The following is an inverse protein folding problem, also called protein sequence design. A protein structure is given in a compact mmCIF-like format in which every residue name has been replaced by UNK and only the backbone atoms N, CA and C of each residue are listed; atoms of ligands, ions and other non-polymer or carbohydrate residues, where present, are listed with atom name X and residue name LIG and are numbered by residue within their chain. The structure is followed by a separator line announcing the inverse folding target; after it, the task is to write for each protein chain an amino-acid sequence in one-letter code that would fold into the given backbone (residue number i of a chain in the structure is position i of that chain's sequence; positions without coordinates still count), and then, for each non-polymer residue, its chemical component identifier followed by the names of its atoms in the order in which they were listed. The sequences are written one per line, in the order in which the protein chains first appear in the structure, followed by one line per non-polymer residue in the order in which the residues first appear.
data_IF_825087954762
#
_entry.id   IF_825087954762
#
_cell.length_a   1.000
_cell.length_b   1.000
_cell.length_c   1.000
_cell.angle_alpha   90.00
_cell.angle_beta   90.00
_cell.angle_gamma   90.00
#
_symmetry.space_group_name_H-M   'P 1'
#
loop_
_entity.id
_entity.type
_entity.pdbx_description
1 polymer ?
#
# COMPACT_ATOMS: atom_id res chain seq x y z
N UNK A 1 -11.23 -25.88 14.38
CA UNK A 1 -11.81 -25.10 13.16
C UNK A 1 -10.92 -23.98 13.26
N UNK A 2 -10.05 -23.78 12.35
CA UNK A 2 -9.33 -22.41 12.47
C UNK A 2 -10.07 -21.46 11.12
N UNK A 3 -10.92 -20.33 12.00
CA UNK A 3 -11.42 -19.49 11.27
C UNK A 3 -11.00 -18.28 11.70
N UNK A 4 -9.96 -17.42 10.50
CA UNK A 4 -10.07 -15.94 10.40
C UNK A 4 -8.89 -15.60 9.71
N UNK A 5 -9.13 -14.40 9.08
CA UNK A 5 -8.23 -13.40 8.53
C UNK A 5 -7.52 -13.34 6.66
N UNK A 6 -8.17 -14.47 6.05
CA UNK A 6 -7.68 -14.35 4.41
C UNK A 6 -8.50 -13.14 3.81
N UNK A 7 -9.79 -12.23 4.23
CA UNK A 7 -9.99 -11.34 3.48
C UNK A 7 -9.47 -9.78 3.71
N UNK A 8 -9.24 -9.45 5.21
CA UNK A 8 -8.92 -7.82 5.54
C UNK A 8 -7.94 -7.50 4.39
N UNK A 9 -6.99 -8.26 3.73
CA UNK A 9 -5.43 -7.74 2.80
C UNK A 9 -5.99 -7.86 1.68
N UNK A 10 -6.84 -8.21 0.99
CA UNK A 10 -7.04 -8.27 -0.30
C UNK A 10 -7.85 -6.82 -0.67
N UNK A 11 -6.98 -6.45 -1.94
CA UNK A 11 -7.50 -4.84 -2.68
C UNK A 11 -8.85 -5.12 -2.89
N UNK A 12 -9.30 -4.53 -2.89
CA UNK A 12 -11.15 -4.34 -3.19
C UNK A 12 -10.82 -4.25 -5.00
N UNK A 13 -11.50 -5.17 -5.67
CA UNK A 13 -12.13 -5.29 -6.80
C UNK A 13 -12.84 -5.22 -7.60
N UNK A 14 -14.64 -4.80 -6.45
CA UNK A 14 -15.83 -4.18 -6.85
C UNK A 14 -15.17 -3.06 -7.33
N UNK A 15 -15.56 -2.75 -8.91
CA UNK A 15 -15.09 -1.86 -9.86
C UNK A 15 -16.40 -0.41 -8.86
N UNK A 16 -17.79 -0.84 -8.33
CA UNK A 16 -18.66 0.41 -7.91
C UNK A 16 -17.89 0.96 -6.73
N UNK A 17 -17.26 0.13 -6.00
CA UNK A 17 -16.64 0.70 -4.30
C UNK A 17 -15.56 2.24 -4.91
N UNK A 18 -15.70 2.95 -4.12
CA UNK A 18 -15.02 4.07 -4.36
C UNK A 18 -13.55 4.04 -3.54
N UNK A 19 -13.20 2.97 -2.96
CA UNK A 19 -11.91 2.13 -2.23
C UNK A 19 -11.55 1.65 -3.51
N UNK A 20 -12.00 0.78 -4.82
CA UNK A 20 -11.67 0.10 -5.66
C UNK A 20 -10.95 0.82 -6.10
N UNK A 21 -9.16 0.09 -6.57
CA UNK A 21 -7.99 0.28 -7.37
C UNK A 21 -7.84 0.12 -8.41
N UNK A 22 -8.53 1.15 -9.44
CA UNK A 22 -8.49 0.94 -10.65
C UNK A 22 -7.71 2.10 -11.72
N UNK A 23 -6.69 1.98 -12.18
CA UNK A 23 -5.67 2.53 -13.11
C UNK A 23 -6.37 3.47 -14.48
N UNK A 24 -6.58 4.66 -14.05
CA UNK A 24 -7.44 5.65 -14.92
C UNK A 24 -5.87 6.26 -16.04
N UNK A 25 -6.24 6.80 -17.25
CA UNK A 25 -5.36 7.72 -17.47
C UNK A 25 -4.98 9.00 -16.76
N UNK A 26 -4.07 9.43 -16.40
CA UNK A 26 -3.79 11.04 -15.53
C UNK A 26 -4.19 12.14 -16.43
N UNK A 27 -5.29 12.31 -17.68
CA UNK A 27 -5.17 13.30 -18.21
C UNK A 27 -6.70 13.30 -18.76
N UNK A 28 -7.55 13.88 -18.19
CA UNK A 28 -8.79 14.57 -19.44
C UNK A 28 -7.68 15.26 -20.12
N UNK A 29 -8.43 14.48 -21.17
CA UNK A 29 -8.64 15.25 -22.87
C UNK A 29 -7.23 16.18 -23.00
N UNK A 30 -6.03 16.29 -23.21
CA UNK A 30 -5.00 17.05 -23.34
C UNK A 30 -3.52 16.53 -23.92
N UNK A 31 -2.75 17.12 -24.31
CA UNK A 31 -1.49 17.15 -24.60
C UNK A 31 -0.30 17.07 -23.31
N UNK A 32 0.67 16.20 -22.65
CA UNK A 32 0.72 15.99 -21.83
C UNK A 32 1.66 17.40 -21.32
N UNK A 33 2.02 17.72 -19.93
CA UNK A 33 2.55 18.48 -19.59
C UNK A 33 4.45 17.95 -19.76
N UNK A 34 5.45 18.96 -19.62
CA UNK A 34 6.52 18.80 -19.74
C UNK A 34 7.50 17.96 -18.38
N UNK A 35 6.21 18.08 -17.08
CA UNK A 35 6.52 17.21 -15.82
C UNK A 35 5.91 16.21 -16.09
N UNK A 36 5.12 15.46 -17.11
CA UNK A 36 4.23 14.20 -17.12
C UNK A 36 5.29 13.13 -18.20
N UNK A 37 5.71 14.41 -19.01
CA UNK A 37 6.83 13.58 -20.35
C UNK A 37 8.11 13.65 -19.74
N UNK A 38 8.77 14.10 -18.47
CA UNK A 38 9.96 14.19 -17.91
C UNK A 38 9.58 12.73 -16.72
N UNK A 39 8.31 12.62 -16.17
CA UNK A 39 7.73 11.34 -15.31
C UNK A 39 7.54 9.95 -16.60
N UNK A 40 7.12 9.48 -17.71
CA UNK A 40 6.89 8.99 -18.13
C UNK A 40 9.07 8.36 -19.04
N UNK A 41 9.35 9.39 -19.14
CA UNK A 41 10.76 9.29 -19.71
C UNK A 41 11.41 8.56 -18.36
N UNK A 42 11.61 8.99 -17.06
CA UNK A 42 11.85 8.35 -16.07
C UNK A 42 11.54 7.13 -15.53
N UNK A 43 10.37 6.50 -15.87
CA UNK A 43 9.57 5.41 -15.53
C UNK A 43 9.73 4.32 -16.74
N UNK A 44 9.88 4.61 -17.69
CA UNK A 44 9.87 3.79 -19.16
C UNK A 44 11.39 3.95 -19.81
N UNK A 45 12.33 4.96 -19.58
CA UNK A 45 13.38 5.63 -20.41
C UNK A 45 13.12 6.51 -21.70
N UNK A 46 14.20 6.76 -22.49
CA UNK A 46 13.61 7.59 -23.51
C UNK A 46 12.79 6.59 -24.43
N UNK A 47 11.68 7.55 -25.00
CA UNK A 47 10.86 6.99 -26.01
C UNK A 47 11.75 6.16 -27.20
N UNK A 48 11.41 5.34 -27.93
CA UNK A 48 11.97 4.64 -28.76
C UNK A 48 11.40 5.09 -30.11
N UNK A 49 11.73 4.82 -31.19
CA UNK A 49 11.20 5.36 -32.49
C UNK A 49 10.01 4.24 -33.20
N UNK A 50 10.19 3.16 -32.16
CA UNK A 50 9.44 1.82 -32.43
C UNK A 50 8.03 2.31 -32.07
N UNK A 51 6.57 1.78 -32.76
CA UNK A 51 5.46 1.99 -32.99
C UNK A 51 5.16 0.95 -31.68
N UNK A 52 3.84 1.34 -31.43
CA UNK A 52 3.28 1.02 -30.27
C UNK A 52 3.08 0.01 -30.28
N UNK A 53 2.93 -0.71 -28.47
CA UNK A 53 2.81 -2.30 -29.24
C UNK A 53 1.76 -2.68 -28.66
N UNK A 54 1.13 -1.62 -27.85
CA UNK A 54 -0.34 -1.89 -27.36
C UNK A 54 -0.81 -0.61 -27.93
N UNK A 55 -2.34 -0.51 -28.19
CA UNK A 55 -3.06 0.58 -27.78
C UNK A 55 -3.31 1.21 -26.56
N UNK A 56 -3.53 2.18 -26.21
CA UNK A 56 -3.86 2.92 -25.34
C UNK A 56 -5.02 2.05 -24.04
N UNK A 57 -6.20 1.52 -24.69
CA UNK A 57 -7.19 0.61 -23.90
C UNK A 57 -6.32 -0.57 -23.58
N UNK A 58 -5.57 -1.32 -24.43
CA UNK A 58 -5.01 -2.51 -23.93
C UNK A 58 -3.62 -2.09 -22.90
N UNK A 59 -3.15 -1.14 -22.89
CA UNK A 59 -2.52 -0.66 -21.96
C UNK A 59 -3.46 -0.40 -20.19
N UNK A 60 -4.03 -0.27 -20.49
CA UNK A 60 -4.91 0.35 -19.48
C UNK A 60 -5.72 -0.58 -19.05
N UNK A 61 -6.00 -2.06 -19.81
CA UNK A 61 -6.05 -3.20 -19.23
C UNK A 61 -5.09 -3.96 -19.11
N UNK A 62 -4.16 -3.71 -19.33
CA UNK A 62 -2.73 -4.64 -19.19
C UNK A 62 -2.06 -4.15 -17.75
N UNK A 63 -2.26 -3.28 -16.89
CA UNK A 63 -1.78 -2.14 -15.65
C UNK A 63 -2.86 -2.51 -14.89
N UNK A 64 -4.18 -2.91 -15.00
CA UNK A 64 -5.20 -3.02 -14.39
C UNK A 64 -5.29 -4.62 -14.00
N UNK A 65 -4.80 -5.50 -14.77
CA UNK A 65 -4.16 -6.55 -14.64
C UNK A 65 -3.07 -7.00 -13.97
N UNK A 66 -2.04 -6.48 -13.69
CA UNK A 66 -1.25 -6.22 -12.82
C UNK A 66 -1.44 -5.80 -11.59
N UNK A 67 -2.08 -4.47 -11.64
CA UNK A 67 -2.74 -4.27 -10.37
C UNK A 67 -3.37 -5.42 -9.46
N UNK A 68 -4.66 -5.98 -10.07
CA UNK A 68 -5.47 -7.09 -9.89
C UNK A 68 -4.86 -8.36 -8.99
N UNK A 69 -3.67 -8.75 -9.95
CA UNK A 69 -2.79 -10.30 -9.56
C UNK A 69 -2.41 -9.13 -8.93
N UNK A 70 -1.42 -8.49 -8.60
CA UNK A 70 -0.27 -7.95 -7.68
C UNK A 70 -0.86 -7.93 -6.29
N UNK A 71 -2.26 -7.13 -6.66
CA UNK A 71 -2.70 -6.01 -5.57
C UNK A 71 -1.87 -4.40 -4.92
N UNK A 72 -1.92 -4.25 -6.05
CA UNK A 72 -0.95 -2.79 -6.05
C UNK A 72 0.49 -2.77 -5.94
N UNK A 73 1.00 -4.00 -5.84
CA UNK A 73 2.64 -4.26 -5.23
C UNK A 73 3.43 -4.54 -6.61
N UNK A 74 3.41 -5.57 -7.11
CA UNK A 74 4.32 -5.29 -8.55
C UNK A 74 3.51 -5.52 -9.92
N UNK A 75 3.84 -4.14 -10.24
CA UNK A 75 3.49 -2.99 -11.79
C UNK A 75 4.94 -3.61 -12.56
N UNK A 76 4.88 -3.85 -13.40
CA UNK A 76 5.92 -3.92 -14.70
C UNK A 76 5.77 -2.37 -15.62
N UNK A 77 5.97 -1.05 -15.09
CA UNK A 77 6.03 0.22 -15.63
C UNK A 77 6.56 0.72 -17.01
N UNK A 78 7.22 -0.40 -17.39
CA UNK A 78 8.01 -0.04 -18.46
C UNK A 78 7.44 -0.49 -19.80
N UNK A 79 5.89 -1.35 -19.50
CA UNK A 79 5.35 -1.68 -20.65
C UNK A 79 4.07 -0.42 -20.97
N UNK A 80 4.07 0.57 -20.47
CA UNK A 80 3.34 1.33 -20.63
C UNK A 80 3.69 3.29 -21.26
N UNK A 81 3.36 3.38 -22.41
CA UNK A 81 3.25 4.53 -22.49
C UNK A 81 2.33 5.47 -22.28
N UNK A 82 0.93 4.85 -21.85
CA UNK A 82 0.35 6.16 -21.16
C UNK A 82 0.57 6.43 -19.62
N UNK A 83 0.09 7.65 -19.10
CA UNK A 83 0.51 8.13 -17.99
C UNK A 83 -0.94 7.60 -17.26
N UNK A 84 -0.97 6.90 -15.71
CA UNK A 84 -1.99 6.59 -15.56
C UNK A 84 -1.83 7.55 -14.20
N UNK A 85 -2.69 7.73 -13.55
CA UNK A 85 -2.78 8.08 -11.75
C UNK A 85 -1.67 6.76 -10.91
N UNK A 86 -2.06 5.75 -11.09
CA UNK A 86 -0.91 4.37 -10.77
C UNK A 86 0.37 4.88 -11.52
N UNK A 87 1.13 4.66 -10.72
CA UNK A 87 2.46 4.58 -10.98
C UNK A 87 3.78 4.60 -10.00
N UNK A 88 4.91 4.27 -10.10
CA UNK A 88 5.92 4.14 -9.13
C UNK A 88 6.49 5.41 -8.27
N UNK A 89 7.05 5.29 -7.46
CA UNK A 89 7.57 5.98 -6.37
C UNK A 89 9.42 5.84 -6.67
N UNK A 90 9.76 7.29 -7.31
CA UNK A 90 11.30 7.35 -6.67
C UNK A 90 11.44 7.85 -5.72
N UNK A 91 12.01 6.85 -4.75
CA UNK A 91 12.59 6.82 -3.26
C UNK A 91 13.49 8.05 -2.53
N UNK A 92 14.36 8.76 -3.58
CA UNK A 92 15.46 9.46 -3.35
C UNK A 92 14.39 10.91 -3.95
N UNK A 93 13.38 11.04 -4.05
CA UNK A 93 12.79 12.20 -4.82
C UNK A 93 11.69 12.43 -4.09
N UNK A 94 10.63 13.61 -4.08
CA UNK A 94 9.54 13.74 -3.16
C UNK A 94 8.59 13.46 -4.36
N UNK A 95 7.42 12.84 -4.20
CA UNK A 95 6.28 13.00 -4.87
C UNK A 95 4.96 13.58 -4.28
N UNK A 96 5.26 14.49 -3.47
CA UNK A 96 4.53 15.48 -3.48
C UNK A 96 5.05 16.87 -2.70
N UNK A 97 4.45 17.70 -2.79
CA UNK A 97 4.68 19.26 -2.42
C UNK A 97 4.60 19.42 -1.16
N UNK A 98 3.77 18.90 -0.36
CA UNK A 98 3.51 19.13 1.23
C UNK A 98 3.93 17.93 2.15
N UNK A 99 5.23 16.97 1.09
CA UNK A 99 5.86 16.16 1.86
C UNK A 99 7.70 17.07 1.89
N UNK A 100 7.68 17.11 2.87
CA UNK A 100 9.19 17.79 3.07
C UNK A 100 10.52 16.81 3.06
N UNK A 101 10.11 15.74 3.61
CA UNK A 101 11.50 14.51 3.42
C UNK A 101 11.18 13.92 2.25
N UNK A 102 12.06 13.01 1.46
CA UNK A 102 12.15 12.31 0.32
C UNK A 102 11.24 10.99 0.52
N UNK A 103 10.30 10.59 -0.50
CA UNK A 103 9.88 9.25 -0.48
C UNK A 103 10.64 8.26 0.08
N UNK A 104 11.82 7.82 0.40
CA UNK A 104 12.50 6.90 1.21
C UNK A 104 12.32 6.79 2.60
N UNK A 105 11.99 8.19 3.13
CA UNK A 105 11.99 8.80 4.45
C UNK A 105 10.57 8.64 4.94
N UNK A 106 9.39 9.20 3.89
CA UNK A 106 8.04 9.40 4.21
C UNK A 106 8.01 7.39 4.42
N UNK A 107 7.87 7.06 3.65
CA UNK A 107 7.37 5.36 3.17
C UNK A 107 8.15 4.46 4.55
N UNK A 108 9.36 5.24 4.83
CA UNK A 108 10.20 4.03 5.68
C UNK A 108 9.16 4.46 7.12
N UNK A 109 8.83 5.86 7.28
CA UNK A 109 8.17 6.04 8.91
C UNK A 109 6.20 4.90 8.66
N UNK A 110 5.87 5.30 7.32
CA UNK A 110 4.80 4.14 7.04
C UNK A 110 4.74 2.93 7.40
N UNK A 111 5.95 2.48 7.04
CA UNK A 111 6.16 1.11 7.24
C UNK A 111 6.91 0.42 8.72
N UNK A 112 7.63 1.05 9.33
CA UNK A 112 7.32 0.93 10.51
C UNK A 112 6.25 0.97 11.82
N UNK A 113 5.15 2.20 11.50
CA UNK A 113 3.68 2.13 11.83
C UNK A 113 2.98 0.90 11.41
N UNK A 114 3.07 0.38 10.33
CA UNK A 114 2.52 -0.52 9.65
C UNK A 114 3.08 -2.38 10.54
N UNK A 115 4.09 -1.93 10.36
CA UNK A 115 5.07 -3.05 10.69
C UNK A 115 4.87 -3.55 12.41
N UNK A 116 4.45 -2.57 13.15
CA UNK A 116 4.42 -2.57 14.49
C UNK A 116 3.10 -2.96 14.56
N UNK A 117 2.31 -2.35 14.00
CA UNK A 117 0.27 -2.99 14.00
C UNK A 117 0.69 -4.16 13.73
N UNK A 118 1.51 -4.78 12.49
CA UNK A 118 1.78 -6.06 12.67
C UNK A 118 1.89 -7.41 13.64
N UNK A 119 3.10 -6.45 14.12
CA UNK A 119 3.44 -7.06 15.40
C UNK A 119 2.78 -7.52 16.50
N UNK A 120 1.93 -6.55 16.98
CA UNK A 120 1.17 -6.06 18.29
C UNK A 120 -0.25 -7.34 17.84
N UNK A 121 -0.54 -7.24 16.43
CA UNK A 121 -1.44 -8.17 16.13
C UNK A 121 -1.16 -9.09 16.17
N UNK A 122 0.18 -10.22 15.54
CA UNK A 122 0.51 -11.68 15.33
C UNK A 122 1.82 -11.68 16.26
N UNK A 123 1.86 -11.23 17.14
CA UNK A 123 2.81 -11.21 18.18
C UNK A 123 4.27 -11.71 18.00
N UNK A 124 4.39 -10.89 16.94
CA UNK A 124 5.43 -11.22 16.33
C UNK A 124 6.69 -9.70 16.65
N UNK A 125 7.67 -9.85 16.65
CA UNK A 125 8.86 -8.87 16.83
C UNK A 125 9.72 -8.33 15.51
N UNK A 126 9.35 -8.07 14.18
CA UNK A 126 9.97 -7.83 13.31
C UNK A 126 10.21 -6.55 13.18
N UNK A 127 11.39 -6.25 12.89
CA UNK A 127 12.21 -5.58 12.70
C UNK A 127 11.97 -4.21 11.04
N UNK A 128 12.09 -3.66 11.38
CA UNK A 128 11.86 -2.26 9.72
C UNK A 128 13.67 -2.27 9.65
N UNK A 129 13.98 -2.67 8.25
CA UNK A 129 14.98 -2.51 7.45
C UNK A 129 15.05 -1.03 6.64
N UNK A 130 14.93 -1.51 5.11
CA UNK A 130 14.50 -0.24 4.33
C UNK A 130 13.11 -0.56 3.62
N UNK A 131 12.76 1.12 2.68
CA UNK A 131 11.86 0.46 1.81
C UNK A 131 12.72 0.01 0.56
N UNK A 132 12.04 -1.05 -0.10
CA UNK A 132 12.41 -2.00 -0.99
C UNK A 132 12.04 -0.83 -2.39
N UNK A 133 10.59 -0.84 -2.60
CA UNK A 133 9.32 0.25 -3.46
C UNK A 133 8.63 0.74 -2.97
N UNK A 134 7.84 1.36 -3.80
CA UNK A 134 5.91 2.11 -3.61
C UNK A 134 5.77 2.30 -4.65
N UNK A 135 4.13 1.95 -5.08
CA UNK A 135 3.55 2.68 -5.39
C UNK A 135 2.76 3.64 -5.14
N UNK A 136 2.11 4.23 -5.92
CA UNK A 136 1.44 5.35 -5.65
C UNK A 136 0.15 5.20 -6.77
N UNK A 137 -0.85 5.57 -5.93
CA UNK A 137 -2.37 5.58 -6.93
C UNK A 137 -3.21 6.88 -6.37
N UNK A 138 -3.15 8.11 -7.59
CA UNK A 138 -3.71 9.21 -7.30
C UNK A 138 -5.20 9.65 -7.31
N UNK A 139 -5.67 9.48 -5.91
CA UNK A 139 -7.67 10.09 -6.34
C UNK A 139 -8.02 11.07 -5.38
N UNK A 140 -8.29 10.90 -3.79
CA UNK A 140 -8.92 12.07 -3.19
C UNK A 140 -7.66 12.22 -2.33
N UNK A 141 -6.22 11.41 -2.48
CA UNK A 141 -5.85 11.74 -1.86
C UNK A 141 -4.70 10.61 -2.17
N UNK A 142 -3.77 10.24 -1.87
CA UNK A 142 -2.93 8.86 -2.31
C UNK A 142 -3.45 7.58 -1.34
N UNK A 143 -3.40 6.83 -2.34
CA UNK A 143 -2.89 5.16 -1.18
C UNK A 143 -1.57 4.43 -1.93
N UNK A 144 -1.01 4.32 -1.25
CA UNK A 144 0.49 3.34 -0.95
C UNK A 144 0.67 2.47 -1.16
N UNK A 145 1.32 1.27 -1.53
CA UNK A 145 1.52 0.49 -1.97
C UNK A 145 2.79 -0.03 -1.59
N UNK A 146 3.28 -0.11 -0.70
CA UNK A 146 4.99 -0.31 0.53
C UNK A 146 5.46 -1.83 0.21
N UNK A 147 6.29 -1.81 -0.44
CA UNK A 147 7.02 -3.23 -0.39
C UNK A 147 8.24 -2.80 0.49
N UNK A 148 8.44 -3.49 1.64
CA UNK A 148 9.75 -3.34 2.13
C UNK A 148 10.54 -4.29 3.46
N UNK A 149 11.69 -4.54 3.28
CA UNK A 149 12.23 -5.44 4.13
C UNK A 149 12.37 -5.38 5.67
N UNK A 150 12.23 -6.67 6.59
CA UNK A 150 12.32 -6.36 7.54
C UNK A 150 12.94 -7.71 8.50
N UNK A 151 13.77 -7.64 9.54
CA UNK A 151 14.09 -8.56 9.66
C UNK A 151 13.79 -9.15 11.20
N UNK A 152 13.41 -10.53 11.13
CA UNK A 152 13.09 -11.51 12.98
C UNK A 152 14.07 -10.99 13.61
N UNK A 153 13.72 -11.84 14.68
CA UNK A 153 14.34 -12.18 15.84
C UNK A 153 15.97 -12.70 15.68
N UNK A 154 15.28 -13.77 14.59
CA UNK A 154 16.65 -14.88 14.10
C UNK A 154 17.72 -14.09 12.89
N UNK A 155 17.27 -12.49 13.41
CA UNK A 155 18.09 -11.34 11.70
C UNK A 155 17.79 -12.04 10.38
N UNK A 156 16.76 -12.93 10.07
CA UNK A 156 16.38 -13.07 9.16
C UNK A 156 15.85 -12.11 8.37
N UNK A 157 16.12 -11.83 7.25
CA UNK A 157 15.16 -11.09 6.33
C UNK A 157 13.94 -11.67 5.76
N UNK A 158 13.11 -11.12 5.80
CA UNK A 158 11.67 -10.82 5.32
C UNK A 158 11.10 -10.05 4.63
N UNK A 159 9.99 -10.13 3.38
CA UNK A 159 9.78 -8.66 3.02
C UNK A 159 8.40 -8.99 3.23
N UNK A 160 7.68 -7.43 3.58
CA UNK A 160 6.46 -6.81 3.87
C UNK A 160 5.91 -5.90 2.90
N UNK A 161 4.57 -6.29 2.79
CA UNK A 161 3.70 -5.29 1.68
C UNK A 161 2.82 -4.64 2.87
N UNK A 162 2.62 -3.73 2.54
CA UNK A 162 1.51 -2.80 3.23
C UNK A 162 1.09 -1.29 2.80
N UNK A 163 0.08 -1.54 2.95
CA UNK A 163 -1.36 -0.51 2.29
C UNK A 163 -1.73 0.81 3.05
N UNK A 164 -1.20 1.54 2.72
CA UNK A 164 -1.70 2.64 3.80
C UNK A 164 -2.60 4.10 2.72
N UNK A 165 -3.63 4.49 3.40
CA UNK A 165 -3.73 5.17 2.85
C UNK A 165 -4.45 6.54 3.30
N UNK A 166 -3.81 7.41 2.57
CA UNK A 166 -3.83 8.96 2.68
C UNK A 166 -4.62 10.13 2.19
N UNK A 167 -5.76 10.34 2.83
CA UNK A 167 -6.94 11.15 2.08
C UNK A 167 -6.46 12.36 2.98
N UNK A 168 -6.35 13.84 1.51
CA UNK A 168 -6.49 14.94 2.28
C UNK A 168 -7.52 15.10 3.18
N UNK A 169 -6.56 15.98 4.24
CA UNK A 169 -7.57 16.41 5.67
C UNK A 169 -7.91 15.20 6.58
N UNK A 170 -6.90 14.18 6.60
CA UNK A 170 -7.99 12.81 7.44
C UNK A 170 -6.33 12.56 8.00
N UNK A 171 -6.32 11.80 8.75
CA UNK A 171 -5.47 10.84 9.21
C UNK A 171 -4.94 9.72 8.54
N UNK A 172 -3.36 9.71 8.41
CA UNK A 172 -3.38 8.40 7.51
C UNK A 172 -3.71 7.15 8.24
N UNK A 173 -4.26 6.60 7.17
CA UNK A 173 -4.98 5.40 7.42
C UNK A 173 -4.03 4.28 6.86
N UNK A 174 -3.23 3.10 8.18
CA UNK A 174 -3.06 1.96 8.20
C UNK A 174 -3.68 0.81 7.61
N UNK A 175 -4.31 0.66 6.78
CA UNK A 175 -5.09 0.03 5.69
C UNK A 175 -4.84 -1.46 5.96
N UNK A 176 -3.17 -1.93 5.80
CA UNK A 176 -3.18 -3.05 6.37
C UNK A 176 -1.58 -3.36 6.24
N UNK A 177 -1.09 -4.84 6.31
CA UNK A 177 0.28 -4.87 6.67
C UNK A 177 0.77 -6.49 6.49
N UNK A 178 1.15 -7.32 5.91
CA UNK A 178 1.67 -8.60 5.85
C UNK A 178 2.93 -9.12 5.20
N UNK A 179 3.17 -9.88 5.28
CA UNK A 179 4.63 -10.74 4.78
C UNK A 179 4.20 -10.83 3.30
N UNK A 180 4.85 -10.80 2.27
CA UNK A 180 4.86 -11.03 1.06
C UNK A 180 4.50 -12.56 0.78
N UNK A 181 3.64 -12.76 -0.37
CA UNK A 181 3.33 -14.15 -0.43
C UNK A 181 4.12 -14.77 -1.70
N UNK A 182 4.24 -15.91 -0.60
CA UNK A 182 5.86 -16.98 -1.66
C UNK A 182 6.91 -17.30 -1.10
N UNK A 183 7.35 -16.21 -0.22
CA UNK A 183 8.18 -16.36 0.88
C UNK A 183 8.10 -17.64 1.55
N UNK A 184 9.47 -18.48 1.36
CA UNK A 184 9.68 -19.41 1.99
C UNK A 184 10.49 -19.03 3.32
N UNK A 185 10.18 -19.48 4.20
CA UNK A 185 10.48 -19.21 5.64
C UNK A 185 9.94 -20.16 6.79
N UNK A 186 11.11 -21.25 6.65
CA UNK A 186 11.38 -21.97 7.90
C UNK A 186 11.87 -21.44 8.95
N UNK A 187 11.32 -21.03 10.18
CA UNK A 187 11.84 -20.74 11.38
C UNK A 187 11.15 -21.83 11.96
N UNK A 188 11.67 -22.95 12.65
CA UNK A 188 11.63 -24.26 13.46
C UNK A 188 11.71 -23.08 15.05
N UNK A 189 10.80 -22.50 15.53
CA UNK A 189 10.63 -21.75 16.73
C UNK A 189 9.57 -23.04 17.52
N UNK A 190 10.92 -24.33 17.64
CA UNK A 190 10.32 -25.20 19.28
C UNK A 190 11.12 -24.25 20.52
N UNK A 191 10.32 -22.90 20.96
CA UNK A 191 10.74 -22.62 21.95
C UNK A 191 9.23 -21.90 22.71
N UNK A 192 8.49 -22.38 23.05
CA UNK A 192 7.62 -21.85 24.19
C UNK A 192 7.84 -21.36 24.87
N UNK A 193 7.42 -19.32 24.58
CA UNK A 193 6.92 -18.80 25.04
C UNK A 193 5.57 -17.89 24.97
N UNK A 194 4.76 -18.38 26.40
CA UNK A 194 3.47 -18.11 26.50
C UNK A 194 3.20 -16.30 26.31
N UNK A 195 2.89 -15.94 25.64
CA UNK A 195 2.29 -14.29 25.89
C UNK A 195 0.91 -14.68 26.53
N UNK A 196 0.79 -14.25 27.30
CA UNK A 196 -0.83 -14.26 27.75
C UNK A 196 -1.16 -13.52 27.16
N UNK A 197 -2.59 -13.77 26.01
CA UNK A 197 -3.40 -12.46 25.54
C UNK A 197 -3.69 -12.00 26.75
N UNK A 198 -3.55 -10.35 26.76
CA UNK A 198 -4.69 -9.53 27.66
C UNK A 198 -6.36 -10.02 26.84
N UNK A 199 -7.09 -10.15 28.25
CA UNK A 199 -8.53 -10.48 28.20
C UNK A 199 -9.27 -8.80 27.34
N UNK A 200 -9.36 -8.20 26.46
CA UNK A 200 -10.06 -7.15 26.35
C UNK A 200 -11.47 -7.13 27.10
N UNK A 201 -11.95 -6.63 27.83
CA UNK A 201 -13.40 -6.09 28.42
C UNK A 201 -14.00 -5.22 27.62
N UNK A 202 -14.82 -5.83 26.69
CA UNK A 202 -15.93 -4.73 25.87
C UNK A 202 -16.76 -4.31 27.41
N UNK A 203 -17.01 -3.21 28.02
CA UNK A 203 -17.67 -2.46 28.66
C UNK A 203 -18.38 -1.43 27.06
N UNK A 204 -19.69 -2.35 26.52
CA UNK A 204 -20.77 -1.30 26.17
C UNK A 204 -21.01 -0.01 27.07
N UNK A 205 -20.85 1.05 26.53
CA UNK A 205 -21.87 2.42 27.03
C UNK A 205 -23.62 2.37 27.12
N UNK A 206 -24.33 1.81 28.07
CA UNK A 206 -25.23 2.07 28.26
C UNK A 206 -25.35 3.62 28.31
N UNK A 207 -26.20 4.50 27.39
CA UNK A 207 -26.97 5.57 27.83
C UNK A 207 -27.66 5.55 28.64
N UNK A 208 -27.16 6.60 29.26
CA UNK A 208 -27.91 7.01 30.71
C UNK A 208 -29.47 7.78 29.97
N UNK A 209 -30.36 7.54 30.35
CA UNK A 209 -31.85 8.40 30.07
C UNK A 209 -32.02 9.27 31.08
N UNK A 210 -31.80 10.94 30.98
CA UNK A 210 -32.26 11.98 31.69
C UNK A 210 -33.64 12.06 31.69
N UNK A 211 -34.36 11.23 32.49
CA UNK A 211 -35.61 11.62 32.47
C UNK A 211 -35.93 12.93 33.31
N UNK A 212 -36.53 14.16 33.16
CA UNK A 212 -36.77 15.70 33.12
C UNK A 212 -38.07 15.27 33.73
N UNK A 213 -37.77 14.99 35.09
CA UNK A 213 -39.79 16.07 36.05
C UNK A 213 -39.14 17.26 36.35
N UNK A 214 -40.68 17.83 35.52
CA UNK A 214 -40.96 19.03 35.99
C UNK A 214 -41.68 19.30 37.40
N UNK A 215 -42.02 19.85 38.50
CA UNK A 215 -42.46 19.90 39.55
C UNK A 215 -43.23 21.51 39.27
#
# INVERSE_FOLDING_TARGET
MASSSRVDYEINSDPFDPECVIASFNALLGELTEKEKLLLERIRGKEDNTSPKYTDQEERDLINKQIRKSQGFDVDFSKFRCLFDFYPSFLDERHSTLIRETDRRFFGRLAQESIAGYNTREGTSFKFVEVDKANLYRNRGYTYFITFVAKDSCDQTRVFQAKVCNVFCREIEHSFCRLKPGQKGECDEDSKRVVKKPRYNTRSNKRLGVTMNVS
#
